data_IF_272065763513
#
_entry.id   IF_272065763513
#
_cell.length_a   1.000
_cell.length_b   1.000
_cell.length_c   1.000
_cell.angle_alpha   90.00
_cell.angle_beta   90.00
_cell.angle_gamma   90.00
#
_symmetry.space_group_name_H-M   'P 1'
#
loop_
_entity.id
_entity.type
_entity.pdbx_description
1 polymer ?
#
# COMPACT_ATOMS: atom_id res chain seq x y z
N UNK A 1 -10.93 16.01 -32.79
CA UNK A 1 -10.65 16.86 -32.20
C UNK A 1 -10.37 16.64 -30.51
N UNK A 2 -8.70 16.77 -30.56
CA UNK A 2 -7.89 16.39 -29.46
C UNK A 2 -7.86 17.85 -28.06
N UNK A 3 -8.29 17.27 -27.12
CA UNK A 3 -8.67 17.86 -25.98
C UNK A 3 -7.20 18.31 -25.52
N UNK A 4 -6.73 19.18 -25.25
CA UNK A 4 -5.14 20.24 -25.01
C UNK A 4 -4.88 19.65 -23.14
N UNK A 5 -6.00 19.24 -22.60
CA UNK A 5 -5.47 19.43 -21.25
C UNK A 5 -5.57 17.51 -20.21
N UNK A 6 -4.53 17.01 -21.35
CA UNK A 6 -4.31 15.74 -20.40
C UNK A 6 -2.80 15.93 -20.03
N UNK A 7 -2.88 16.63 -18.66
CA UNK A 7 -1.26 16.30 -18.04
C UNK A 7 -0.59 15.43 -18.01
N UNK A 8 0.49 15.48 -18.54
CA UNK A 8 1.15 14.44 -18.51
C UNK A 8 2.39 14.55 -17.15
N UNK A 9 1.96 13.44 -16.49
CA UNK A 9 2.26 13.18 -14.95
C UNK A 9 3.77 12.72 -15.53
N UNK A 10 4.40 12.71 -14.40
CA UNK A 10 5.90 12.07 -14.46
C UNK A 10 6.08 11.67 -13.09
N UNK A 11 7.24 10.62 -13.04
CA UNK A 11 7.40 9.86 -12.05
C UNK A 11 7.45 10.70 -10.53
N UNK A 12 7.78 12.05 -10.61
CA UNK A 12 8.39 12.77 -9.20
C UNK A 12 6.58 13.52 -8.95
N UNK A 13 5.66 13.42 -9.17
CA UNK A 13 4.21 13.91 -9.37
C UNK A 13 3.22 12.97 -8.56
N UNK A 14 4.04 11.62 -7.63
CA UNK A 14 3.39 10.51 -6.95
C UNK A 14 4.03 10.93 -5.77
N UNK A 15 3.09 10.99 -4.60
CA UNK A 15 3.45 11.26 -3.57
C UNK A 15 3.21 9.48 -2.22
N UNK A 16 2.12 9.13 -3.02
CA UNK A 16 1.47 8.14 -2.20
C UNK A 16 1.74 6.81 -2.81
N UNK A 17 2.16 5.91 -1.71
CA UNK A 17 2.10 4.36 -2.15
C UNK A 17 1.63 3.69 -1.52
N UNK A 18 0.41 2.76 -2.38
CA UNK A 18 -0.73 1.77 -2.23
C UNK A 18 0.20 0.55 -2.56
N UNK A 19 0.52 -0.54 -1.35
CA UNK A 19 0.77 -1.59 -1.78
C UNK A 19 -0.02 -2.82 -1.26
N UNK A 20 -0.54 -3.68 -2.51
CA UNK A 20 -1.85 -5.14 -1.66
C UNK A 20 -0.58 -6.48 -1.25
N UNK A 21 -1.20 -7.09 -0.90
CA UNK A 21 -0.56 -8.48 -0.58
C UNK A 21 -1.11 -9.03 -1.47
N UNK A 22 -2.25 -8.86 -2.20
CA UNK A 22 -2.83 -9.86 -3.28
C UNK A 22 -4.01 -9.28 -4.28
N UNK A 23 -3.87 -10.29 -5.80
CA UNK A 23 -4.19 -9.25 -6.26
C UNK A 23 -5.82 -9.04 -6.84
N UNK A 24 -6.23 -9.54 -5.77
CA UNK A 24 -7.74 -9.08 -5.42
C UNK A 24 -8.20 -7.92 -4.55
N UNK A 25 -6.91 -7.53 -3.58
CA UNK A 25 -6.74 -6.43 -3.24
C UNK A 25 -6.24 -5.32 -4.17
N UNK A 26 -5.76 -5.34 -5.38
CA UNK A 26 -4.48 -4.75 -6.15
C UNK A 26 -6.00 -3.94 -7.00
N UNK A 27 -6.90 -5.27 -7.56
CA UNK A 27 -8.13 -5.00 -8.01
C UNK A 27 -9.01 -4.02 -7.15
N UNK A 28 -9.32 -4.27 -6.25
CA UNK A 28 -10.22 -3.04 -5.35
C UNK A 28 -9.55 -1.98 -5.12
N UNK A 29 -8.25 -1.84 -4.86
CA UNK A 29 -7.42 -0.27 -5.02
C UNK A 29 -7.72 0.00 -6.30
N UNK A 30 -8.04 -0.61 -7.56
CA UNK A 30 -7.85 0.11 -8.61
C UNK A 30 -9.42 0.60 -9.08
N UNK A 31 -10.36 0.15 -8.27
CA UNK A 31 -11.54 0.54 -8.56
C UNK A 31 -12.24 1.53 -7.62
N UNK A 32 -10.67 1.78 -6.54
CA UNK A 32 -11.26 2.75 -5.47
C UNK A 32 -11.03 3.87 -5.66
N UNK A 33 -9.95 3.95 -6.94
CA UNK A 33 -9.08 5.44 -7.49
C UNK A 33 -10.13 6.41 -8.48
N UNK A 34 -10.32 7.47 -7.74
CA UNK A 34 -11.16 8.31 -8.43
C UNK A 34 -10.41 8.23 -9.83
N UNK A 35 -9.34 8.59 -10.48
CA UNK A 35 -8.76 8.45 -11.53
C UNK A 35 -7.79 7.59 -12.15
N UNK A 36 -7.70 6.77 -13.38
CA UNK A 36 -6.41 6.18 -13.60
C UNK A 36 -5.94 6.98 -14.23
N UNK A 37 -4.08 7.31 -14.14
CA UNK A 37 -3.33 7.80 -15.08
C UNK A 37 -2.64 7.03 -16.13
N UNK A 38 -2.17 6.77 -17.10
CA UNK A 38 -1.21 6.20 -18.06
C UNK A 38 -0.29 5.59 -17.40
N UNK A 39 0.66 4.19 -17.75
CA UNK A 39 1.74 4.06 -17.03
C UNK A 39 2.64 5.22 -17.85
N UNK A 40 3.97 4.81 -17.01
CA UNK A 40 5.38 5.92 -17.47
C UNK A 40 5.89 4.88 -17.28
N UNK A 41 6.88 4.93 -18.49
CA UNK A 41 8.33 4.62 -18.90
C UNK A 41 8.87 4.29 -17.69
N UNK A 42 8.85 2.88 -17.40
CA UNK A 42 10.11 2.52 -16.26
C UNK A 42 11.34 2.54 -16.60
N UNK A 43 12.08 2.96 -15.65
CA UNK A 43 13.77 2.99 -16.22
C UNK A 43 14.30 1.23 -16.10
N UNK A 44 13.52 1.13 -15.36
CA UNK A 44 13.98 -0.76 -14.74
C UNK A 44 13.37 -1.76 -15.55
N UNK A 45 14.02 -2.08 -16.29
CA UNK A 45 14.15 -4.32 -16.95
C UNK A 45 12.69 -5.00 -16.14
N UNK A 46 12.75 -4.44 -14.36
CA UNK A 46 11.69 -5.30 -13.57
C UNK A 46 10.27 -5.48 -14.27
N UNK A 47 9.72 -5.88 -14.29
CA UNK A 47 8.42 -6.39 -14.54
C UNK A 47 7.25 -5.49 -13.76
N UNK A 48 7.99 -5.01 -12.60
CA UNK A 48 6.58 -4.70 -11.63
C UNK A 48 5.62 -3.35 -12.28
N UNK A 49 4.84 -4.06 -12.85
CA UNK A 49 3.68 -3.11 -13.56
C UNK A 49 2.95 -2.24 -12.55
N UNK A 50 3.26 -1.29 -12.03
CA UNK A 50 2.85 0.22 -11.28
C UNK A 50 1.22 0.33 -12.04
N UNK A 51 0.50 0.22 -11.08
CA UNK A 51 -0.91 0.97 -11.30
C UNK A 51 -0.84 2.70 -10.64
N UNK A 52 -1.11 3.61 -12.08
CA UNK A 52 -1.11 5.35 -11.66
C UNK A 52 -2.45 5.68 -11.10
N UNK A 53 -2.59 6.18 -10.38
CA UNK A 53 -3.86 6.89 -10.46
C UNK A 53 -3.93 8.49 -9.17
N UNK A 54 -5.17 8.61 -8.88
CA UNK A 54 -5.16 9.42 -8.12
C UNK A 54 -6.55 9.08 -7.04
N UNK A 55 -6.19 9.46 -5.75
CA UNK A 55 -7.33 9.15 -4.75
C UNK A 55 -7.17 9.75 -3.81
N UNK A 56 -8.04 10.81 -3.44
CA UNK A 56 -8.85 11.79 -2.74
C UNK A 56 -7.90 12.63 -3.04
N UNK A 57 -7.48 13.64 -3.74
CA UNK A 57 -7.01 14.17 -4.63
C UNK A 57 -5.26 14.52 -4.73
N UNK A 58 -4.96 12.54 -4.05
CA UNK A 58 -3.35 12.39 -4.22
C UNK A 58 -3.22 11.75 -5.14
N UNK A 59 -2.05 12.23 -5.76
CA UNK A 59 -1.30 11.21 -6.79
C UNK A 59 -0.43 9.91 -6.15
N UNK A 60 -1.23 8.51 -6.40
CA UNK A 60 -0.99 7.37 -5.61
C UNK A 60 -0.38 6.40 -7.02
N UNK A 61 0.35 5.53 -6.26
CA UNK A 61 1.50 4.51 -6.81
C UNK A 61 0.58 3.23 -6.22
N UNK A 62 0.12 2.33 -6.92
CA UNK A 62 -0.30 1.26 -6.39
C UNK A 62 0.04 -0.08 -7.04
N UNK A 63 0.24 -0.96 -6.11
CA UNK A 63 1.19 -2.10 -6.97
C UNK A 63 0.71 -3.49 -5.99
N UNK A 64 0.79 -4.46 -6.55
CA UNK A 64 1.10 -5.68 -5.28
C UNK A 64 2.49 -6.40 -5.58
N UNK A 65 2.56 -7.09 -4.64
CA UNK A 65 3.07 -8.01 -4.07
C UNK A 65 3.32 -9.14 -4.86
N UNK A 66 4.52 -9.72 -5.36
CA UNK A 66 4.86 -10.78 -5.97
C UNK A 66 4.09 -11.81 -5.39
N UNK A 67 3.22 -12.49 -6.11
CA UNK A 67 2.17 -13.89 -6.15
C UNK A 67 2.79 -14.80 -5.35
N UNK A 68 2.64 -15.71 -4.49
CA UNK A 68 3.68 -16.60 -3.35
C UNK A 68 4.45 -16.03 -2.91
N UNK A 69 4.95 -15.13 -2.78
CA UNK A 69 6.14 -14.68 -1.79
C UNK A 69 5.31 -13.75 -0.54
N UNK A 70 5.28 -14.67 0.19
CA UNK A 70 4.67 -13.65 1.62
C UNK A 70 5.64 -13.41 2.27
N UNK A 71 5.71 -12.35 3.01
CA UNK A 71 7.08 -11.58 4.39
C UNK A 71 7.75 -10.26 3.88
N UNK A 72 8.44 -9.71 5.19
CA UNK A 72 9.15 -8.70 5.16
C UNK A 72 10.00 -8.30 3.92
N UNK A 73 10.46 -9.12 3.55
CA UNK A 73 11.55 -9.20 2.49
C UNK A 73 10.70 -8.84 1.35
N UNK A 74 9.97 -9.39 1.03
CA UNK A 74 9.40 -9.25 -0.06
C UNK A 74 8.96 -7.90 -0.09
N UNK A 75 7.61 -7.16 0.85
CA UNK A 75 7.56 -6.06 0.62
C UNK A 75 8.35 -4.91 0.87
N UNK A 76 9.97 -5.20 1.60
CA UNK A 76 10.94 -4.17 1.96
C UNK A 76 11.54 -3.99 -0.03
N UNK A 77 11.77 -4.92 -0.81
CA UNK A 77 12.15 -5.13 -2.08
C UNK A 77 11.35 -4.26 -2.87
N UNK A 78 9.87 -4.46 -3.06
CA UNK A 78 8.97 -3.58 -3.62
C UNK A 78 8.96 -2.14 -2.71
N UNK A 79 9.05 -1.50 -2.00
CA UNK A 79 9.32 -0.67 -1.41
C UNK A 79 10.38 -0.12 -1.78
N UNK A 80 11.52 -0.52 -2.02
CA UNK A 80 12.98 -0.08 -2.40
C UNK A 80 13.05 0.12 -3.99
N UNK A 81 11.89 -0.39 -4.62
CA UNK A 81 11.98 -0.09 -5.97
C UNK A 81 11.00 1.17 -6.11
N UNK A 82 10.04 1.31 -5.17
CA UNK A 82 8.96 2.28 -5.49
C UNK A 82 9.51 3.58 -5.06
N UNK A 83 10.52 3.74 -4.37
CA UNK A 83 11.40 4.95 -3.54
C UNK A 83 12.09 4.81 -4.66
N UNK A 84 12.98 3.78 -5.08
CA UNK A 84 13.94 4.87 -6.50
C UNK A 84 13.35 5.08 -7.83
N UNK A 85 12.17 4.55 -8.08
CA UNK A 85 11.05 4.72 -8.62
C UNK A 85 10.70 6.22 -8.92
N UNK A 86 10.22 6.61 -7.96
CA UNK A 86 8.93 7.99 -7.33
C UNK A 86 9.93 8.51 -6.62
N UNK A 87 10.49 9.28 -6.90
CA UNK A 87 11.36 10.35 -5.97
C UNK A 87 10.51 10.95 -4.65
N UNK A 88 9.21 11.27 -4.84
CA UNK A 88 8.55 12.26 -4.03
C UNK A 88 7.72 11.03 -2.93
N UNK A 89 7.65 10.09 -3.22
CA UNK A 89 6.66 9.25 -2.55
C UNK A 89 7.34 9.33 -1.21
N UNK A 90 6.52 9.61 -0.12
CA UNK A 90 7.12 9.92 1.23
C UNK A 90 5.96 9.52 1.85
N UNK A 91 5.08 9.02 1.57
CA UNK A 91 3.89 8.18 2.55
C UNK A 91 3.82 6.27 1.63
N UNK A 92 3.33 5.79 2.77
CA UNK A 92 3.80 3.79 2.02
C UNK A 92 2.87 3.47 3.16
N UNK A 93 1.38 2.62 2.41
CA UNK A 93 0.20 2.12 2.71
C UNK A 93 0.42 0.94 2.45
N UNK A 94 0.47 -0.21 3.61
CA UNK A 94 0.06 -1.69 2.86
C UNK A 94 -1.21 -1.88 3.76
N UNK A 95 -2.00 -2.26 2.52
CA UNK A 95 -3.08 -2.45 3.02
C UNK A 95 -4.03 -3.86 1.99
N UNK A 96 -5.01 -4.55 2.65
CA UNK A 96 -5.17 -5.77 2.14
C UNK A 96 -6.59 -6.45 3.21
N UNK A 97 -7.03 -7.20 2.76
CA UNK A 97 -7.61 -8.47 3.80
C UNK A 97 -6.63 -8.90 4.89
N UNK A 98 -7.18 -9.22 6.02
CA UNK A 98 -6.66 -9.86 6.96
C UNK A 98 -7.62 -10.58 7.59
N UNK A 99 -7.30 -11.93 8.46
CA UNK A 99 -8.31 -12.55 9.30
C UNK A 99 -8.37 -12.20 10.71
N UNK A 100 -9.10 -12.05 11.74
CA UNK A 100 -8.90 -11.83 12.65
C UNK A 100 -9.99 -12.69 13.77
N UNK A 101 -9.12 -12.64 14.88
CA UNK A 101 -9.86 -14.12 16.07
C UNK A 101 -10.30 -12.95 16.62
N UNK A 102 -11.99 -12.92 16.94
CA UNK A 102 -12.13 -12.37 18.45
C UNK A 102 -11.53 -13.00 19.77
N UNK A 103 -11.36 -12.04 20.78
CA UNK A 103 -11.22 -12.13 21.99
C UNK A 103 -11.99 -11.40 23.26
N UNK A 104 -12.00 -11.91 24.41
CA UNK A 104 -13.02 -11.46 25.79
C UNK A 104 -12.23 -10.27 25.65
N UNK A 105 -10.65 -9.74 25.18
CA UNK A 105 -10.22 -8.14 25.03
C UNK A 105 -10.41 -7.65 23.74
N UNK A 106 -11.08 -8.20 22.81
CA UNK A 106 -11.12 -8.11 21.21
C UNK A 106 -11.85 -7.95 21.21
N UNK A 107 -12.96 -7.08 20.37
CA UNK A 107 -14.21 -7.88 20.24
C UNK A 107 -14.07 -7.36 18.16
N UNK A 108 -13.03 -8.53 17.15
CA UNK A 108 -13.31 -8.27 16.60
C UNK A 108 -13.97 -8.66 15.89
N UNK A 109 -14.42 -7.67 14.60
CA UNK A 109 -15.97 -8.38 13.72
C UNK A 109 -15.57 -8.10 12.16
N UNK A 110 -16.43 -9.16 11.33
CA UNK A 110 -16.64 -9.02 10.30
C UNK A 110 -16.57 -7.79 9.81
N UNK A 111 -16.03 -7.00 9.05
CA UNK A 111 -16.45 -5.76 8.32
C UNK A 111 -15.20 -4.42 9.50
N UNK A 112 -14.91 -5.18 10.10
CA UNK A 112 -14.00 -4.07 11.20
C UNK A 112 -12.33 -3.52 10.02
N UNK A 113 -12.36 -2.71 9.91
CA UNK A 113 -11.00 -1.78 9.62
C UNK A 113 -9.78 -1.64 10.85
N UNK A 114 -9.31 -2.43 10.62
CA UNK A 114 -7.75 -2.42 11.59
C UNK A 114 -6.85 -1.31 11.14
N UNK A 115 -6.61 -0.81 12.03
CA UNK A 115 -5.11 0.41 11.83
C UNK A 115 -3.92 0.07 12.51
N UNK A 116 -2.78 -0.53 12.41
CA UNK A 116 -1.50 -0.35 12.77
C UNK A 116 -0.85 1.06 12.91
N UNK A 117 -0.63 1.78 14.45
CA UNK A 117 -0.02 2.70 14.57
C UNK A 117 1.78 2.44 14.88
N UNK A 118 2.62 2.57 14.08
CA UNK A 118 4.21 2.01 14.99
C UNK A 118 4.19 2.85 16.32
N UNK A 119 4.68 2.20 17.43
CA UNK A 119 4.63 3.22 18.78
C UNK A 119 6.52 2.80 18.68
N UNK A 120 6.80 3.88 18.74
CA UNK A 120 8.74 4.63 18.78
C UNK A 120 9.19 5.59 18.23
N UNK A 121 9.82 6.53 18.41
CA UNK A 121 10.72 7.28 17.59
C UNK A 121 11.79 6.47 17.02
N UNK A 122 11.88 5.52 16.48
CA UNK A 122 12.46 5.08 14.95
C UNK A 122 11.72 5.43 13.54
N UNK A 123 12.63 6.13 12.63
CA UNK A 123 11.62 6.57 11.88
C UNK A 123 12.23 5.58 11.12
N UNK A 124 10.82 5.14 10.19
CA UNK A 124 10.72 4.56 8.62
C UNK A 124 11.83 3.55 8.60
N UNK A 125 11.83 2.36 9.81
CA UNK A 125 11.94 1.08 9.37
C UNK A 125 10.95 -0.14 9.50
N UNK A 126 10.84 -1.02 8.20
CA UNK A 126 9.83 -1.91 7.93
C UNK A 126 9.44 -2.53 9.03
N UNK A 127 8.42 -2.47 9.44
CA UNK A 127 7.93 -3.83 10.65
C UNK A 127 6.33 -3.94 10.01
N UNK A 128 6.88 -4.29 8.58
CA UNK A 128 5.22 -5.00 7.85
C UNK A 128 4.87 -5.98 8.28
N UNK A 129 5.37 -6.83 9.14
CA UNK A 129 5.06 -7.63 9.69
C UNK A 129 4.01 -7.29 11.05
N UNK A 130 3.51 -6.94 11.98
CA UNK A 130 3.00 -6.68 12.75
C UNK A 130 0.86 -6.05 12.24
N UNK A 131 0.91 -6.43 11.27
CA UNK A 131 -0.57 -5.88 10.77
C UNK A 131 -0.96 -7.13 10.24
N UNK A 132 -0.73 -8.16 10.12
CA UNK A 132 -1.22 -9.71 9.76
C UNK A 132 -0.97 -10.84 10.43
N UNK A 133 0.19 -10.61 11.08
CA UNK A 133 0.88 -11.92 11.87
C UNK A 133 0.60 -11.26 13.38
N UNK A 134 0.19 -10.54 14.11
CA UNK A 134 -0.42 -10.55 14.82
C UNK A 134 -1.75 -10.14 14.78
N UNK A 135 -2.42 -10.99 14.12
CA UNK A 135 -3.92 -11.45 14.67
C UNK A 135 -3.89 -12.43 15.21
N UNK A 136 -2.61 -13.31 15.99
CA UNK A 136 -2.85 -14.39 16.67
C UNK A 136 -2.02 -13.94 18.13
N UNK A 137 -1.92 -12.97 18.58
CA UNK A 137 -0.88 -13.03 19.98
C UNK A 137 -1.14 -11.31 20.71
N UNK A 138 -1.85 -11.15 21.34
CA UNK A 138 -2.40 -10.62 22.12
C UNK A 138 -2.29 -9.46 22.22
N UNK A 139 -3.23 -8.39 21.71
CA UNK A 139 -3.34 -7.13 21.73
C UNK A 139 -4.00 -6.27 22.65
N UNK A 140 -3.36 -5.52 23.50
CA UNK A 140 -3.90 -4.75 24.31
C UNK A 140 -4.40 -3.46 23.73
N UNK A 141 -5.82 -3.37 23.55
CA UNK A 141 -6.09 -1.61 23.45
C UNK A 141 -5.58 -0.89 24.71
N UNK A 142 -5.09 0.01 25.09
CA UNK A 142 -5.19 0.90 25.98
C UNK A 142 -6.52 1.39 26.08
N UNK A 143 -7.17 1.33 26.81
CA UNK A 143 -8.51 2.16 27.08
C UNK A 143 -8.14 3.14 27.61
N UNK A 144 -9.02 4.18 27.27
CA UNK A 144 -9.12 5.83 27.51
C UNK A 144 -9.24 5.84 29.25
#
# INVERSE_FOLDING_TARGET
MTNPNTTAFVHADYTLAWICALPLELAAAEAMLDERHRTLPSKTTTQATYLLGKIAGHNAVVTCLPSGIYGITSAAVVVSQILSTFPNVRYGLVVGIGGGVPSNTADIRLGDVVVSKPIGTFGAWFNTTLAKQYAMGPFSIPAC
#
